data_IF_393076480603
#
_entry.id   IF_393076480603
#
_cell.length_a   1.000
_cell.length_b   1.000
_cell.length_c   1.000
_cell.angle_alpha   90.00
_cell.angle_beta   90.00
_cell.angle_gamma   90.00
#
_symmetry.space_group_name_H-M   'P 1'
#
loop_
_entity.id
_entity.type
_entity.pdbx_description
1 polymer ?
#
# COMPACT_ATOMS: atom_id res chain seq x y z
N UNK A 1 -14.95 -6.86 -23.27
CA UNK A 1 -14.09 -5.75 -22.65
C UNK A 1 -13.24 -6.51 -21.48
N UNK A 2 -12.00 -6.27 -21.93
CA UNK A 2 -10.86 -6.69 -20.51
C UNK A 2 -11.14 -6.19 -19.42
N UNK A 3 -10.80 -7.10 -17.98
CA UNK A 3 -10.45 -6.27 -17.17
C UNK A 3 -10.18 -5.37 -16.80
N UNK A 4 -9.20 -5.14 -17.21
CA UNK A 4 -7.69 -3.77 -17.46
C UNK A 4 -8.35 -2.57 -17.98
N UNK A 5 -9.24 -2.77 -18.98
CA UNK A 5 -10.67 -1.78 -19.16
C UNK A 5 -10.93 -1.31 -18.31
N UNK A 6 -11.93 -1.89 -17.47
CA UNK A 6 -12.91 -1.99 -16.76
C UNK A 6 -11.71 -1.02 -15.40
N UNK A 7 -11.00 -1.84 -14.97
CA UNK A 7 -10.25 -1.07 -14.02
C UNK A 7 -9.83 0.15 -13.97
N UNK A 8 -9.25 0.51 -15.47
CA UNK A 8 -9.13 1.87 -15.86
C UNK A 8 -10.03 3.21 -15.89
N UNK A 9 -11.51 2.63 -16.40
CA UNK A 9 -12.54 3.28 -16.62
C UNK A 9 -12.67 4.08 -15.05
N UNK A 10 -12.62 3.45 -13.97
CA UNK A 10 -13.02 3.68 -12.79
C UNK A 10 -12.22 4.84 -11.87
N UNK A 11 -10.92 4.95 -12.68
CA UNK A 11 -9.86 5.76 -11.87
C UNK A 11 -9.99 7.06 -12.63
N UNK A 12 -10.70 7.23 -13.63
CA UNK A 12 -11.33 8.63 -13.89
C UNK A 12 -12.28 9.24 -13.19
N UNK A 13 -12.82 8.67 -12.06
CA UNK A 13 -13.68 8.93 -11.23
C UNK A 13 -13.07 9.83 -10.23
N UNK A 14 -13.62 10.97 -9.85
CA UNK A 14 -13.52 11.86 -8.72
C UNK A 14 -13.27 11.24 -7.73
N UNK A 15 -12.53 11.65 -6.50
CA UNK A 15 -11.99 10.74 -5.53
C UNK A 15 -13.12 10.25 -4.90
N UNK A 16 -14.30 11.27 -4.39
CA UNK A 16 -15.19 10.66 -3.58
C UNK A 16 -16.29 9.65 -4.10
N UNK A 17 -16.13 9.22 -5.45
CA UNK A 17 -16.67 8.52 -6.12
C UNK A 17 -16.06 7.13 -6.40
N UNK A 18 -15.08 7.50 -6.31
CA UNK A 18 -14.26 6.14 -6.30
C UNK A 18 -14.28 5.21 -4.77
N UNK A 19 -13.84 5.66 -3.86
CA UNK A 19 -14.39 5.79 -2.39
C UNK A 19 -15.80 4.70 -1.99
N UNK A 20 -16.60 5.20 -2.97
CA UNK A 20 -18.12 4.14 -2.69
C UNK A 20 -17.88 3.36 -3.78
N UNK A 21 -17.27 3.27 -4.94
CA UNK A 21 -17.32 2.56 -6.29
C UNK A 21 -16.43 1.65 -7.13
N UNK A 22 -15.19 2.01 -6.68
CA UNK A 22 -13.95 1.71 -6.84
C UNK A 22 -14.10 -0.27 -6.72
N UNK A 23 -14.58 -0.92 -6.41
CA UNK A 23 -14.59 -2.21 -6.96
C UNK A 23 -16.31 -2.94 -6.52
N UNK A 24 -16.77 -3.74 -7.72
CA UNK A 24 -17.96 -3.98 -8.07
C UNK A 24 -18.32 -5.43 -7.33
N UNK A 25 -18.95 -5.58 -6.67
CA UNK A 25 -19.45 -6.68 -5.78
C UNK A 25 -19.80 -7.53 -6.56
N UNK A 26 -18.69 -9.12 -6.84
CA UNK A 26 -18.95 -9.83 -7.93
C UNK A 26 -19.91 -11.09 -8.23
N UNK A 27 -20.55 -11.41 -6.53
CA UNK A 27 -21.80 -12.46 -6.50
C UNK A 27 -23.13 -12.40 -6.23
N UNK A 28 -23.08 -11.76 -5.40
CA UNK A 28 -24.32 -10.89 -4.56
C UNK A 28 -24.62 -9.82 -5.24
N UNK A 29 -26.10 -9.25 -5.91
CA UNK A 29 -26.46 -8.26 -5.77
C UNK A 29 -26.66 -7.12 -4.70
N UNK A 30 -25.49 -7.65 -3.50
CA UNK A 30 -26.05 -7.02 -2.14
C UNK A 30 -25.27 -5.70 -2.57
N UNK A 31 -25.96 -4.64 -1.94
CA UNK A 31 -25.38 -3.18 -2.53
C UNK A 31 -23.83 -3.15 -1.11
N UNK A 32 -24.12 -3.98 -0.39
CA UNK A 32 -23.00 -4.31 0.87
C UNK A 32 -22.09 -5.31 0.32
N UNK A 33 -20.18 -4.89 1.24
CA UNK A 33 -19.56 -6.24 0.83
C UNK A 33 -20.03 -6.99 1.72
N UNK A 34 -20.25 -8.38 1.75
CA UNK A 34 -19.86 -9.31 2.54
C UNK A 34 -18.54 -9.84 3.41
N UNK A 35 -19.22 -9.73 4.55
CA UNK A 35 -17.97 -10.06 5.57
C UNK A 35 -17.73 -12.03 5.53
N UNK A 36 -17.26 -11.74 4.39
CA UNK A 36 -17.11 -13.56 3.96
C UNK A 36 -15.72 -14.00 5.13
N UNK A 37 -16.07 -14.87 6.15
CA UNK A 37 -15.10 -15.73 7.10
C UNK A 37 -14.53 -16.21 6.44
N UNK A 38 -14.97 -17.12 5.49
CA UNK A 38 -14.15 -17.72 4.54
C UNK A 38 -13.43 -17.30 3.57
N UNK A 39 -12.44 -17.00 3.54
CA UNK A 39 -10.69 -16.83 2.38
C UNK A 39 -11.21 -15.83 1.81
N UNK A 40 -10.20 -14.63 1.72
CA UNK A 40 -9.80 -13.85 0.55
C UNK A 40 -10.81 -13.17 0.03
N UNK A 41 -11.70 -13.28 -0.16
CA UNK A 41 -12.42 -12.09 -0.90
C UNK A 41 -12.56 -10.76 -0.42
N UNK A 42 -13.14 -11.02 1.01
CA UNK A 42 -12.76 -9.69 1.52
C UNK A 42 -11.39 -8.80 1.55
N UNK A 43 -10.36 -9.64 1.66
CA UNK A 43 -9.40 -8.30 1.19
C UNK A 43 -8.91 -8.15 -0.26
N UNK A 44 -9.24 -8.99 -1.28
CA UNK A 44 -9.28 -8.46 -2.36
C UNK A 44 -9.90 -6.80 -3.01
N UNK A 45 -11.31 -6.98 -2.35
CA UNK A 45 -12.09 -5.88 -2.35
C UNK A 45 -11.35 -4.31 -1.67
N UNK A 46 -10.88 -5.00 -0.73
CA UNK A 46 -9.55 -3.76 0.49
C UNK A 46 -8.64 -3.40 -0.57
N UNK A 47 -8.12 -4.11 -0.93
CA UNK A 47 -6.74 -4.08 -2.10
C UNK A 47 -6.92 -3.10 -2.72
N UNK A 48 -7.99 -3.74 -3.74
CA UNK A 48 -8.54 -2.99 -5.16
C UNK A 48 -9.17 -1.53 -4.66
N UNK A 49 -9.79 -1.58 -3.78
CA UNK A 49 -10.42 0.35 -3.60
C UNK A 49 -8.64 1.17 -3.29
N UNK A 50 -8.27 0.49 -2.21
CA UNK A 50 -7.07 1.30 -1.79
C UNK A 50 -6.14 1.52 -3.46
N UNK A 51 -5.90 1.02 -4.12
CA UNK A 51 -5.17 0.71 -5.28
C UNK A 51 -5.76 1.84 -6.13
N UNK A 52 -7.17 1.61 -6.29
CA UNK A 52 -7.57 2.64 -6.78
C UNK A 52 -7.44 4.47 -6.33
N UNK A 53 -7.56 4.34 -4.98
CA UNK A 53 -7.07 5.76 -4.05
C UNK A 53 -5.95 6.12 -4.21
N UNK A 54 -5.31 5.29 -4.05
CA UNK A 54 -3.52 5.81 -4.21
C UNK A 54 -2.98 5.99 -5.71
N UNK A 55 -3.92 5.53 -6.80
CA UNK A 55 -3.36 5.47 -8.20
C UNK A 55 -2.62 4.74 -8.69
N UNK A 56 -2.08 3.69 -7.66
CA UNK A 56 -1.35 2.53 -7.45
C UNK A 56 -1.68 1.28 -8.06
N UNK A 57 -0.42 0.70 -9.01
CA UNK A 57 -1.40 -0.50 -9.17
C UNK A 57 -1.06 -1.43 -8.82
N UNK A 58 -1.16 -2.17 -7.19
CA UNK A 58 -0.65 -3.31 -6.45
C UNK A 58 -0.79 -2.28 -5.13
N UNK A 59 -1.80 -2.46 -3.94
CA UNK A 59 -1.52 -2.00 -2.73
C UNK A 59 -1.40 -3.48 -1.65
N UNK A 60 -0.54 -3.71 -0.61
CA UNK A 60 -0.68 -4.89 0.14
C UNK A 60 -1.53 -4.47 1.90
N UNK A 61 -2.40 -5.24 2.36
CA UNK A 61 -3.08 -5.15 3.24
C UNK A 61 -2.74 -5.72 4.29
N UNK A 62 -1.66 -5.42 5.05
CA UNK A 62 -1.44 -5.69 6.65
C UNK A 62 -2.09 -5.71 7.75
N UNK A 63 -2.41 -6.28 8.70
CA UNK A 63 -2.71 -6.63 10.20
C UNK A 63 -2.20 -5.54 10.57
N UNK A 64 -1.45 -4.49 10.49
CA UNK A 64 -1.10 -2.87 11.00
C UNK A 64 -0.21 -1.99 9.92
N UNK A 65 -0.01 -0.75 10.36
CA UNK A 65 0.83 0.08 9.78
C UNK A 65 2.33 -0.29 9.83
N UNK A 66 2.35 -0.51 10.84
CA UNK A 66 4.16 -0.95 11.58
C UNK A 66 4.69 -1.64 10.96
N UNK A 67 3.74 -3.16 10.72
CA UNK A 67 3.78 -4.43 9.90
C UNK A 67 4.30 -3.81 8.10
N UNK A 68 3.59 -3.34 7.91
CA UNK A 68 3.75 -2.64 6.85
C UNK A 68 5.43 -1.97 6.54
N UNK A 69 5.57 -1.38 7.26
CA UNK A 69 7.11 -0.19 7.60
C UNK A 69 7.86 -1.41 7.30
N UNK A 70 7.39 -2.59 8.22
CA UNK A 70 8.77 -3.63 8.57
C UNK A 70 8.92 -4.34 7.27
N UNK A 71 7.15 -4.76 6.52
CA UNK A 71 7.67 -5.59 5.21
C UNK A 71 8.27 -5.48 3.92
N UNK A 72 8.09 -3.72 3.79
CA UNK A 72 8.58 -3.07 3.30
C UNK A 72 10.03 -3.05 2.85
N UNK A 73 10.67 -2.38 4.14
CA UNK A 73 12.30 -2.33 4.77
C UNK A 73 12.96 -3.64 4.13
N UNK A 74 12.43 -5.14 4.77
CA UNK A 74 12.88 -6.13 4.61
C UNK A 74 13.08 -6.56 3.20
N UNK A 75 11.74 -6.43 2.21
CA UNK A 75 11.64 -6.59 0.82
C UNK A 75 12.69 -5.96 -0.16
N UNK A 76 13.05 -4.39 0.32
CA UNK A 76 14.27 -3.50 -0.66
C UNK A 76 15.15 -3.69 0.16
N UNK A 77 15.36 -3.75 1.30
CA UNK A 77 16.80 -3.91 1.75
C UNK A 77 17.40 -4.81 2.18
N UNK A 78 18.84 -5.01 2.49
CA UNK A 78 19.58 -6.42 2.30
C UNK A 78 20.81 -5.92 3.22
N UNK A 79 21.41 -6.94 4.33
CA UNK A 79 22.84 -6.82 5.09
C UNK A 79 23.47 -5.45 4.29
N UNK A 80 23.96 -4.34 5.00
CA UNK A 80 24.91 -3.61 4.40
C UNK A 80 24.43 -2.37 3.36
N UNK A 81 22.83 -2.42 3.15
CA UNK A 81 22.26 -0.88 2.95
C UNK A 81 22.09 -0.19 3.85
N UNK A 82 21.89 1.34 3.35
CA UNK A 82 21.83 2.18 4.10
C UNK A 82 20.51 3.08 3.89
N UNK A 83 19.64 3.28 5.49
CA UNK A 83 18.76 3.80 5.33
C UNK A 83 18.58 5.20 6.12
N UNK A 84 18.23 5.82 5.70
CA UNK A 84 17.83 7.48 6.33
C UNK A 84 16.33 7.23 6.91
N UNK A 85 16.39 6.78 8.28
CA UNK A 85 14.88 6.68 9.15
C UNK A 85 15.40 7.60 11.01
N UNK A 86 14.43 7.68 11.08
CA UNK A 86 13.79 7.89 12.83
C UNK A 86 14.55 6.57 13.80
N UNK A 87 14.23 5.65 13.22
CA UNK A 87 13.93 4.61 14.41
C UNK A 87 15.67 3.38 13.72
N UNK A 88 16.14 2.98 14.56
CA UNK A 88 17.05 2.29 14.63
C UNK A 88 16.48 0.75 14.09
N UNK A 89 17.35 -0.13 13.34
CA UNK A 89 16.96 -1.65 13.19
C UNK A 89 17.94 -2.28 12.98
N UNK A 90 19.22 -2.65 14.17
CA UNK A 90 19.91 -2.98 14.54
C UNK A 90 20.23 -4.70 14.44
N UNK A 91 19.00 -5.41 14.38
CA UNK A 91 18.80 -6.83 14.74
C UNK A 91 18.93 -7.16 12.71
N UNK A 92 18.65 -6.51 11.78
CA UNK A 92 18.69 -6.34 10.31
C UNK A 92 20.26 -6.56 9.55
N UNK A 93 20.83 -5.83 10.29
CA UNK A 93 22.51 -5.53 10.12
C UNK A 93 22.05 -4.11 8.53
N UNK A 94 20.84 -3.68 8.91
CA UNK A 94 21.03 -2.30 7.93
C UNK A 94 21.45 -1.34 8.67
N UNK A 95 22.60 -0.23 8.09
CA UNK A 95 23.00 0.89 8.48
C UNK A 95 21.81 2.00 8.65
N UNK A 96 21.76 2.61 9.59
CA UNK A 96 20.40 3.76 9.81
C UNK A 96 21.18 4.62 10.15
N UNK A 97 21.17 5.99 9.25
CA UNK A 97 21.65 7.26 8.78
C UNK A 97 20.63 8.45 10.09
N UNK A 98 20.24 8.97 11.23
CA UNK A 98 19.66 9.60 11.51
C UNK A 98 19.59 11.26 10.63
N UNK A 99 18.85 11.92 9.87
CA UNK A 99 18.87 13.41 9.65
C UNK A 99 18.07 14.08 9.97
N UNK A 100 17.90 15.38 10.18
CA UNK A 100 17.07 16.33 11.03
C UNK A 100 15.96 16.75 9.97
N UNK A 101 14.74 16.27 9.45
CA UNK A 101 13.96 16.50 8.17
C UNK A 101 14.24 17.41 7.38
N UNK A 102 14.96 18.77 7.52
CA UNK A 102 14.21 20.00 7.01
C UNK A 102 15.77 20.67 6.33
N UNK A 103 16.42 19.77 6.33
CA UNK A 103 18.16 20.74 5.23
C UNK A 103 18.22 19.69 4.35
N UNK A 104 17.72 20.23 2.85
CA UNK A 104 18.51 19.69 1.84
C UNK A 104 19.72 19.19 1.50
N UNK A 105 20.67 19.73 1.87
CA UNK A 105 22.33 19.59 2.21
C UNK A 105 22.71 18.64 3.02
N UNK A 106 21.81 18.14 4.07
CA UNK A 106 22.63 16.97 4.38
C UNK A 106 22.06 15.60 3.73
N UNK A 107 20.84 16.33 3.18
CA UNK A 107 20.59 14.76 2.24
C UNK A 107 21.48 14.46 1.24
N UNK A 108 21.70 15.52 0.61
CA UNK A 108 22.73 15.03 -0.87
C UNK A 108 23.87 14.77 0.04
N UNK A 109 24.80 14.77 0.91
CA UNK A 109 26.03 14.87 1.76
C UNK A 109 26.22 13.22 2.33
N UNK A 110 25.29 12.78 2.17
CA UNK A 110 25.08 11.31 2.82
C UNK A 110 25.44 9.84 2.11
#
# INVERSE_FOLDING_TARGET
MTEKMKKNRKRNFRIETLQLHAVDIITTRAKSCPINLTFIRGWIIQHDRMAALEVETNVISTSSGRTLQFVAISTICSVGDNIIQQVTLPKLRINVKFLQGDDLEEFANQ
#
